data_IF_896731607069
#
_entry.id   IF_896731607069
#
_cell.length_a   1.000
_cell.length_b   1.000
_cell.length_c   1.000
_cell.angle_alpha   90.00
_cell.angle_beta   90.00
_cell.angle_gamma   90.00
#
_symmetry.space_group_name_H-M   'P 1'
#
loop_
_entity.id
_entity.type
_entity.pdbx_description
1 polymer ?
#
# COMPACT_ATOMS: atom_id res chain seq x y z
N UNK A 1 -19.19 20.58 8.97
CA UNK A 1 -19.42 20.87 7.45
C UNK A 1 -19.84 19.76 7.11
N UNK A 2 -21.09 19.83 6.26
CA UNK A 2 -22.05 18.97 5.54
C UNK A 2 -21.10 19.37 3.77
N UNK A 3 -20.47 18.29 3.58
CA UNK A 3 -19.78 18.16 2.08
C UNK A 3 -20.82 17.99 1.14
N UNK A 4 -21.57 19.65 0.82
CA UNK A 4 -22.46 19.56 -0.70
C UNK A 4 -21.60 18.39 -1.62
N UNK A 5 -21.82 17.17 -1.70
CA UNK A 5 -21.88 16.51 -2.64
C UNK A 5 -22.12 16.66 -3.79
N UNK A 6 -21.19 17.57 -5.00
CA UNK A 6 -22.10 18.13 -6.32
C UNK A 6 -22.70 16.97 -6.86
N UNK A 7 -24.03 17.07 -7.50
CA UNK A 7 -24.93 16.42 -8.24
C UNK A 7 -24.20 15.48 -8.99
N UNK A 8 -22.89 16.42 -9.72
CA UNK A 8 -21.94 15.28 -11.22
C UNK A 8 -21.77 14.15 -10.89
N UNK A 9 -21.08 13.99 -9.82
CA UNK A 9 -20.45 12.79 -9.91
C UNK A 9 -21.09 11.07 -10.11
N UNK A 10 -22.84 11.42 -10.30
CA UNK A 10 -23.64 10.41 -10.63
C UNK A 10 -24.49 9.79 -11.09
N UNK A 11 -24.71 11.27 -11.95
CA UNK A 11 -25.91 12.25 -12.66
C UNK A 11 -26.83 10.77 -13.52
N UNK A 12 -26.04 10.55 -14.46
CA UNK A 12 -26.12 8.62 -15.39
C UNK A 12 -26.00 7.53 -14.60
N UNK A 13 -25.87 7.41 -13.46
CA UNK A 13 -25.53 6.16 -12.99
C UNK A 13 -27.24 5.87 -12.31
N UNK A 14 -27.50 4.41 -12.62
CA UNK A 14 -28.63 3.77 -12.07
C UNK A 14 -28.66 2.88 -11.06
N UNK A 15 -29.54 2.70 -10.24
CA UNK A 15 -29.58 2.53 -9.08
C UNK A 15 -30.64 3.01 -7.72
N UNK A 16 -31.02 2.76 -6.71
CA UNK A 16 -31.54 3.75 -5.66
C UNK A 16 -30.89 3.65 -4.39
N UNK A 17 -30.81 2.10 -4.16
CA UNK A 17 -30.47 1.43 -2.50
C UNK A 17 -28.89 2.13 -2.57
N UNK A 18 -27.81 1.86 -3.53
CA UNK A 18 -26.60 3.04 -3.21
C UNK A 18 -26.87 4.22 -2.96
N UNK A 19 -27.87 4.86 -3.33
CA UNK A 19 -27.55 6.50 -3.45
C UNK A 19 -27.85 7.17 -2.01
N UNK A 20 -28.84 6.00 -0.99
CA UNK A 20 -29.39 6.22 0.08
C UNK A 20 -28.23 5.35 0.99
N UNK A 21 -27.81 4.36 0.84
CA UNK A 21 -26.21 3.85 1.72
C UNK A 21 -25.56 3.11 1.27
N UNK A 22 -24.50 3.05 1.78
CA UNK A 22 -23.38 1.88 1.38
C UNK A 22 -23.51 0.59 0.47
N UNK A 23 -23.65 1.19 -0.45
CA UNK A 23 -24.19 -0.61 -1.31
C UNK A 23 -23.71 -0.49 -2.73
N UNK A 24 -22.30 -1.51 -2.56
CA UNK A 24 -21.36 -1.38 -3.40
C UNK A 24 -22.31 -2.64 -4.34
N UNK A 25 -22.63 -3.09 -3.97
CA UNK A 25 -23.42 -4.58 -4.77
C UNK A 25 -25.06 -4.12 -6.28
N UNK A 26 -25.45 -3.01 -5.39
CA UNK A 26 -26.48 -2.45 -6.23
C UNK A 26 -25.70 -1.51 -7.30
N UNK A 27 -24.79 -0.69 -6.52
CA UNK A 27 -23.93 -0.14 -8.07
C UNK A 27 -23.64 -0.49 -8.96
N UNK A 28 -22.60 -1.57 -8.61
CA UNK A 28 -22.48 -2.57 -9.45
C UNK A 28 -23.23 -3.10 -10.57
N UNK A 29 -23.99 -3.60 -9.80
CA UNK A 29 -25.16 -4.25 -10.66
C UNK A 29 -26.39 -3.52 -11.57
N UNK A 30 -26.59 -2.25 -11.27
CA UNK A 30 -27.47 -1.35 -11.93
C UNK A 30 -26.16 -1.00 -12.79
N UNK A 31 -25.09 -1.15 -13.25
CA UNK A 31 -24.36 -0.13 -13.82
C UNK A 31 -23.52 -0.42 -14.75
N UNK A 32 -23.50 -1.74 -14.67
CA UNK A 32 -22.33 -2.63 -15.30
C UNK A 32 -22.46 -3.26 -16.61
N UNK A 33 -21.66 -3.02 -17.63
CA UNK A 33 -22.25 -3.45 -18.73
C UNK A 33 -21.40 -4.66 -19.20
N UNK A 34 -21.96 -5.79 -19.05
CA UNK A 34 -21.50 -7.26 -19.28
C UNK A 34 -21.00 -6.96 -20.96
N UNK A 35 -19.71 -7.61 -20.70
CA UNK A 35 -18.81 -7.34 -22.21
C UNK A 35 -18.76 -9.10 -22.68
N UNK A 36 -19.08 -8.97 -23.50
CA UNK A 36 -19.35 -10.60 -24.19
C UNK A 36 -17.93 -10.91 -25.39
N UNK A 37 -17.82 -10.10 -26.17
CA UNK A 37 -16.35 -9.78 -27.16
C UNK A 37 -15.23 -10.17 -26.68
N UNK A 38 -14.39 -10.25 -27.60
CA UNK A 38 -13.11 -10.76 -27.79
C UNK A 38 -12.21 -9.59 -26.39
N UNK A 39 -10.79 -9.90 -26.82
CA UNK A 39 -9.47 -9.17 -26.88
C UNK A 39 -9.25 -8.27 -27.74
N UNK A 40 -9.83 -8.12 -28.95
CA UNK A 40 -9.64 -7.02 -30.24
C UNK A 40 -9.20 -5.47 -29.76
N UNK A 41 -10.12 -5.41 -29.10
CA UNK A 41 -10.06 -4.13 -28.48
C UNK A 41 -9.31 -3.35 -27.33
N UNK A 42 -8.33 -4.51 -26.82
CA UNK A 42 -7.42 -3.79 -26.23
C UNK A 42 -6.24 -3.01 -26.82
N UNK A 43 -5.72 -2.11 -26.09
CA UNK A 43 -4.87 -1.39 -26.61
C UNK A 43 -3.72 -1.62 -25.57
N UNK A 44 -2.49 -1.68 -26.26
CA UNK A 44 -1.21 -1.71 -25.80
C UNK A 44 -0.81 -0.46 -24.92
N UNK A 45 0.47 -0.78 -23.94
CA UNK A 45 0.93 0.26 -23.25
C UNK A 45 1.52 1.64 -23.76
N UNK A 46 1.16 2.39 -23.32
CA UNK A 46 1.72 3.92 -23.78
C UNK A 46 2.85 3.95 -23.32
N UNK A 47 3.95 4.89 -24.55
CA UNK A 47 5.29 5.32 -23.27
C UNK A 47 5.25 5.74 -22.66
N UNK A 48 4.57 6.67 -22.07
CA UNK A 48 4.87 6.73 -20.45
C UNK A 48 4.38 5.61 -19.27
N UNK A 49 3.84 4.33 -19.96
CA UNK A 49 3.78 3.06 -18.83
C UNK A 49 5.13 2.60 -19.06
N UNK A 50 5.17 2.25 -20.48
CA UNK A 50 6.94 1.61 -20.83
C UNK A 50 8.03 2.30 -20.29
N UNK A 51 8.01 3.65 -19.77
CA UNK A 51 9.38 4.45 -19.13
C UNK A 51 8.89 4.35 -18.05
N UNK A 52 8.16 4.25 -17.27
CA UNK A 52 7.90 4.02 -15.73
C UNK A 52 7.95 2.73 -15.58
N UNK A 53 7.52 1.58 -15.99
CA UNK A 53 7.97 0.29 -15.67
C UNK A 53 9.29 0.00 -16.00
N UNK A 54 9.91 0.83 -16.90
CA UNK A 54 11.54 0.40 -17.26
C UNK A 54 12.35 0.55 -16.02
N UNK A 55 11.72 2.17 -15.06
CA UNK A 55 12.25 1.87 -13.87
C UNK A 55 12.27 1.18 -12.91
N UNK A 56 10.93 0.64 -12.79
CA UNK A 56 10.68 -0.12 -11.74
C UNK A 56 11.67 -0.97 -11.82
N UNK A 57 11.74 -1.97 -12.92
CA UNK A 57 12.24 -2.96 -13.45
C UNK A 57 14.00 -2.64 -13.17
N UNK A 58 14.75 -1.47 -13.29
CA UNK A 58 15.96 -1.49 -12.86
C UNK A 58 15.92 -1.67 -10.98
N UNK A 59 15.57 -1.00 -10.73
CA UNK A 59 14.99 -1.14 -9.04
C UNK A 59 14.71 -2.39 -8.64
N UNK A 60 13.88 -3.27 -9.00
CA UNK A 60 13.80 -4.52 -8.76
C UNK A 60 15.22 -5.65 -9.31
N UNK A 61 15.52 -5.54 -10.11
CA UNK A 61 17.39 -5.75 -10.36
C UNK A 61 17.78 -5.46 -9.59
N UNK A 62 18.32 -4.38 -9.01
CA UNK A 62 18.77 -3.79 -7.82
C UNK A 62 18.70 -4.08 -6.46
N UNK A 63 16.89 -4.32 -6.45
CA UNK A 63 16.67 -5.16 -5.17
C UNK A 63 16.95 -6.54 -5.15
N UNK A 64 16.81 -7.82 -6.35
CA UNK A 64 17.63 -8.95 -6.37
C UNK A 64 18.94 -8.79 -6.31
N UNK A 65 20.12 -7.98 -6.79
CA UNK A 65 21.30 -7.76 -6.25
C UNK A 65 21.52 -7.71 -4.79
N UNK A 66 20.77 -6.73 -4.13
CA UNK A 66 21.07 -6.94 -2.89
C UNK A 66 20.66 -7.92 -2.15
N UNK A 67 20.22 -9.10 -2.65
CA UNK A 67 19.46 -10.49 -1.65
C UNK A 67 18.04 -10.27 -1.20
N UNK A 68 17.16 -9.54 -2.25
CA UNK A 68 15.95 -9.22 -2.12
C UNK A 68 15.31 -8.46 -0.72
N UNK A 69 15.88 -7.45 -0.80
CA UNK A 69 15.63 -6.12 -0.09
C UNK A 69 16.06 -5.04 -0.70
N UNK A 70 15.46 -4.25 -1.04
CA UNK A 70 15.91 -2.99 -1.76
C UNK A 70 16.10 -2.13 -0.55
N UNK A 71 15.56 -1.54 0.33
CA UNK A 71 15.62 -0.35 1.26
C UNK A 71 14.53 -0.80 2.68
N UNK A 72 15.05 -0.20 3.85
CA UNK A 72 14.35 -0.87 4.69
C UNK A 72 14.30 0.88 5.74
N UNK A 73 12.86 1.04 5.85
CA UNK A 73 12.92 2.40 7.33
C UNK A 73 12.78 1.99 8.49
N UNK A 74 13.33 1.62 8.79
CA UNK A 74 13.68 1.16 10.58
C UNK A 74 13.43 2.11 11.87
N UNK A 75 13.48 2.82 11.11
CA UNK A 75 12.23 3.96 12.67
C UNK A 75 11.44 4.32 12.45
N UNK A 76 10.40 4.83 11.28
CA UNK A 76 9.53 4.86 11.25
C UNK A 76 8.46 3.76 11.12
N UNK A 77 7.56 3.42 12.22
CA UNK A 77 6.50 2.78 12.54
C UNK A 77 4.89 3.09 11.45
N UNK A 78 4.78 2.03 10.51
CA UNK A 78 3.81 1.85 9.85
C UNK A 78 2.43 2.43 9.94
N UNK A 79 1.92 3.39 9.61
CA UNK A 79 0.80 3.56 10.20
C UNK A 79 0.08 4.83 8.87
N UNK A 80 -0.90 5.09 8.65
CA UNK A 80 -1.67 5.04 7.64
C UNK A 80 -1.08 6.46 6.86
N UNK A 81 -0.49 7.36 8.43
CA UNK A 81 -0.22 8.47 7.58
C UNK A 81 1.29 9.15 8.06
N UNK A 82 1.53 7.85 8.45
CA UNK A 82 3.29 7.75 8.49
C UNK A 82 4.38 8.37 8.01
N UNK A 83 3.99 8.00 6.56
CA UNK A 83 5.02 8.41 5.10
C UNK A 83 4.58 9.68 4.56
N UNK A 84 5.81 10.69 4.33
CA UNK A 84 5.08 11.63 2.93
C UNK A 84 4.64 10.58 1.90
N UNK A 85 4.20 11.10 0.79
CA UNK A 85 3.89 10.66 -0.43
C UNK A 85 5.50 10.30 -1.18
N UNK A 86 5.34 8.99 -1.83
CA UNK A 86 6.53 8.78 -2.89
C UNK A 86 6.05 8.68 -3.91
N UNK A 87 7.01 8.58 -4.78
CA UNK A 87 6.96 8.43 -6.74
C UNK A 87 7.95 7.45 -6.72
N UNK A 88 7.72 7.15 -8.20
CA UNK A 88 8.71 6.18 -9.30
C UNK A 88 8.82 7.21 -10.35
N UNK A 89 8.17 8.23 -10.73
CA UNK A 89 8.06 8.98 -11.42
C UNK A 89 7.65 10.01 -11.25
N UNK A 90 6.93 11.65 -10.82
CA UNK A 90 5.50 11.99 -10.76
C UNK A 90 5.57 12.51 -11.72
N UNK A 91 6.15 12.87 -12.95
CA UNK A 91 5.82 13.46 -14.37
C UNK A 91 5.27 12.49 -14.76
N UNK A 92 5.29 10.92 -14.68
CA UNK A 92 4.47 9.55 -15.47
C UNK A 92 3.48 9.19 -15.22
N UNK A 93 3.16 9.77 -13.43
CA UNK A 93 1.94 8.78 -13.04
C UNK A 93 0.96 9.08 -13.11
N UNK A 94 -0.02 8.64 -14.09
CA UNK A 94 -1.22 9.19 -13.80
C UNK A 94 -2.58 8.15 -12.06
N UNK A 95 -1.59 7.29 -11.75
CA UNK A 95 -2.29 6.81 -10.79
C UNK A 95 -0.98 6.69 -9.09
N UNK A 96 -1.38 7.74 -8.35
CA UNK A 96 -0.35 7.88 -7.42
C UNK A 96 -0.26 6.80 -6.15
N UNK A 97 0.53 6.12 -5.40
CA UNK A 97 0.35 5.71 -3.89
C UNK A 97 1.82 4.77 -3.96
N UNK A 98 2.69 5.00 -2.89
CA UNK A 98 3.54 3.88 -2.72
C UNK A 98 3.22 3.93 -0.76
N UNK A 99 3.66 2.73 -0.25
CA UNK A 99 3.44 2.48 1.13
C UNK A 99 4.67 2.92 1.68
N UNK A 100 5.46 3.68 1.19
CA UNK A 100 6.64 4.48 2.10
C UNK A 100 6.81 5.99 1.15
N UNK A 101 7.70 6.85 1.25
CA UNK A 101 8.22 7.56 0.40
C UNK A 101 9.17 7.72 -0.89
N UNK A 102 9.18 6.34 -1.16
CA UNK A 102 10.22 5.72 -1.99
C UNK A 102 10.19 4.20 -2.57
N UNK A 103 10.32 4.04 -3.82
CA UNK A 103 9.78 3.08 -4.34
C UNK A 103 10.79 1.53 -3.62
N UNK A 104 10.27 0.50 -3.25
CA UNK A 104 10.29 -0.85 -3.07
C UNK A 104 11.10 -0.31 -1.62
N UNK A 105 11.11 0.54 -0.76
CA UNK A 105 11.43 1.03 0.75
C UNK A 105 10.49 0.16 1.31
N UNK A 106 11.00 -0.82 2.44
CA UNK A 106 10.11 -1.49 3.14
C UNK A 106 9.61 -0.91 4.71
N UNK A 107 8.22 -0.28 5.28
CA UNK A 107 7.93 -0.25 6.88
C UNK A 107 8.36 -0.94 7.53
N UNK A 108 8.51 -0.57 8.53
CA UNK A 108 8.49 -1.77 9.65
C UNK A 108 6.88 -1.50 10.49
N UNK A 109 6.46 -2.98 10.62
CA UNK A 109 5.44 -3.11 11.55
C UNK A 109 5.27 -3.77 12.49
N UNK A 110 5.79 -3.00 13.64
CA UNK A 110 6.34 -4.15 14.85
C UNK A 110 4.98 -4.37 15.88
N UNK A 111 3.31 -3.96 15.09
CA UNK A 111 2.52 -4.83 15.76
C UNK A 111 2.04 -5.77 16.00
N UNK A 112 2.82 -6.47 14.90
CA UNK A 112 2.53 -7.50 14.95
C UNK A 112 3.23 -8.67 15.87
N UNK A 113 4.54 -8.42 16.55
CA UNK A 113 5.59 -8.48 17.06
C UNK A 113 7.07 -7.89 16.89
N UNK A 114 7.37 -7.53 17.85
CA UNK A 114 8.86 -6.67 17.99
C UNK A 114 10.21 -7.47 17.40
N UNK A 115 9.81 -8.67 18.26
CA UNK A 115 11.09 -9.50 18.11
C UNK A 115 11.12 -10.01 16.78
N UNK A 116 10.49 -10.19 16.06
CA UNK A 116 10.33 -10.56 14.22
C UNK A 116 10.64 -9.22 13.58
N UNK A 117 10.15 -7.91 13.83
CA UNK A 117 10.49 -6.89 13.29
C UNK A 117 11.81 -6.57 13.18
N UNK A 118 12.60 -7.11 14.47
CA UNK A 118 13.84 -6.78 14.62
C UNK A 118 15.00 -7.59 13.97
N UNK A 119 14.57 -9.15 14.01
CA UNK A 119 15.26 -10.08 13.14
C UNK A 119 15.10 -9.78 12.04
N UNK A 120 14.09 -9.12 11.23
CA UNK A 120 14.11 -8.73 10.08
C UNK A 120 14.78 -7.81 9.46
N UNK A 121 14.90 -6.94 10.24
CA UNK A 121 15.92 -5.67 10.30
C UNK A 121 17.05 -6.27 10.31
N UNK A 122 17.83 -6.97 11.36
CA UNK A 122 18.73 -7.77 11.31
C UNK A 122 19.45 -8.70 9.95
N UNK A 123 18.51 -9.37 8.90
CA UNK A 123 18.50 -10.11 8.40
C UNK A 123 19.29 -9.34 7.59
N UNK A 124 18.62 -8.30 7.07
CA UNK A 124 19.23 -7.24 5.86
C UNK A 124 20.11 -6.52 6.22
N UNK A 125 20.85 -6.61 7.31
CA UNK A 125 21.90 -5.62 7.67
C UNK A 125 21.63 -3.97 8.17
N UNK A 126 20.16 -4.14 8.74
CA UNK A 126 19.84 -2.83 9.15
C UNK A 126 19.70 -3.22 10.87
N UNK A 127 19.66 -2.02 11.32
CA UNK A 127 19.38 -2.11 13.05
C UNK A 127 18.06 -1.41 12.84
N UNK A 128 17.16 -1.46 13.69
CA UNK A 128 15.69 -1.57 14.31
C UNK A 128 15.78 -0.51 15.64
N UNK A 129 15.44 0.90 14.90
CA UNK A 129 15.30 2.08 15.94
C UNK A 129 15.19 1.81 17.73
N UNK A 130 15.89 1.91 18.43
CA UNK A 130 16.06 1.80 19.55
C UNK A 130 14.51 2.26 20.51
N UNK A 131 14.34 3.26 19.78
CA UNK A 131 13.19 3.69 20.56
C UNK A 131 11.92 3.24 19.84
N UNK A 132 11.83 2.83 18.68
CA UNK A 132 10.81 1.53 18.60
C UNK A 132 10.66 0.60 19.40
N UNK A 133 12.42 -0.04 19.08
CA UNK A 133 12.25 -1.14 20.67
C UNK A 133 11.18 -0.96 21.83
N UNK A 134 11.99 0.45 22.41
CA UNK A 134 11.39 0.44 23.65
C UNK A 134 9.79 0.79 23.47
N UNK A 135 9.02 1.40 23.10
CA UNK A 135 7.53 1.56 22.45
C UNK A 135 6.98 0.53 22.44
N UNK A 136 7.70 -1.01 21.43
CA UNK A 136 6.84 -2.09 21.42
C UNK A 136 7.07 -3.06 21.88
N UNK A 137 8.31 -3.06 23.27
CA UNK A 137 8.38 -3.80 24.61
C UNK A 137 7.85 -3.05 25.80
N UNK A 138 7.75 -1.77 26.10
CA UNK A 138 7.39 -1.48 27.45
C UNK A 138 5.94 -0.68 27.36
N UNK A 139 5.62 0.30 26.58
CA UNK A 139 4.48 0.58 26.02
C UNK A 139 3.13 0.11 25.42
N UNK A 140 3.42 -0.78 24.26
CA UNK A 140 2.84 -1.01 23.40
C UNK A 140 3.17 -2.45 23.13
N UNK A 141 2.02 -3.17 24.03
CA UNK A 141 2.18 -5.18 23.89
C UNK A 141 1.64 -5.05 22.32
N UNK A 142 2.64 -6.11 21.65
CA UNK A 142 2.51 -6.26 20.84
C UNK A 142 0.81 -7.74 20.19
N UNK A 143 0.72 -7.88 19.02
CA UNK A 143 -0.04 -9.42 18.78
C UNK A 143 0.81 -10.22 19.34
N UNK A 144 2.37 -10.77 19.01
CA UNK A 144 2.82 -11.85 19.56
C UNK A 144 2.95 -11.79 20.95
N UNK A 145 3.01 -10.63 21.32
CA UNK A 145 3.59 -10.83 22.64
C UNK A 145 1.87 -11.45 23.66
N UNK A 146 0.84 -10.67 23.32
CA UNK A 146 -0.42 -11.45 23.80
C UNK A 146 -0.75 -12.37 23.62
N UNK A 147 -0.47 -13.14 22.35
CA UNK A 147 -0.30 -14.51 22.65
C UNK A 147 0.26 -15.63 22.90
N UNK A 148 1.77 -15.18 23.25
CA UNK A 148 2.83 -16.08 23.82
C UNK A 148 2.92 -15.91 25.44
N UNK A 149 1.57 -14.68 25.90
CA UNK A 149 1.58 -14.52 27.39
C UNK A 149 0.13 -15.73 27.75
N UNK A 150 -0.57 -16.38 27.31
CA UNK A 150 -1.53 -16.90 27.34
C UNK A 150 -1.57 -18.52 26.78
N UNK A 151 -0.65 -18.55 25.77
CA UNK A 151 -0.22 -20.56 25.44
C UNK A 151 0.56 -21.31 26.83
N UNK A 152 -0.35 -21.93 26.28
CA UNK A 152 0.27 -23.37 27.76
C UNK A 152 1.13 -24.33 26.96
#
# INVERSE_FOLDING_TARGET
MKATLTKDCYRSFQGTSWKERIDVRDFILSNVRPYHGDSSFLAGPTERTKRLWEKCRELLLEEQKRGGVYKIDSSTVQTITAFPPGYIDRDLEIIVGLQTDEPLKRAVNPFGGIRMADNACRQYGEELDPQVKEIFTKYRVTHNDGVFMVYT
#
